data_IF_472990392837
#
_entry.id   IF_472990392837
#
_cell.length_a   1.000
_cell.length_b   1.000
_cell.length_c   1.000
_cell.angle_alpha   90.00
_cell.angle_beta   90.00
_cell.angle_gamma   90.00
#
_symmetry.space_group_name_H-M   'P 1'
#
loop_
_entity.id
_entity.type
_entity.pdbx_description
1 polymer ?
#
# COMPACT_ATOMS: atom_id res chain seq x y z
N UNK A 1 19.74 -13.12 3.71
CA UNK A 1 19.04 -12.11 2.45
C UNK A 1 18.21 -11.82 3.65
N UNK A 2 17.55 -10.42 3.82
CA UNK A 2 16.71 -9.75 4.44
C UNK A 2 15.47 -9.47 3.50
N UNK A 3 14.74 -9.85 3.57
CA UNK A 3 13.53 -9.51 2.42
C UNK A 3 12.43 -9.06 3.12
N UNK A 4 12.18 -7.23 2.23
CA UNK A 4 11.44 -6.18 3.03
C UNK A 4 10.18 -6.90 2.04
N UNK A 5 9.02 -6.38 3.48
CA UNK A 5 7.12 -6.76 2.92
C UNK A 5 6.66 -5.66 3.20
N UNK A 6 5.81 -5.67 2.64
CA UNK A 6 4.63 -4.15 2.07
C UNK A 6 3.46 -4.88 2.34
N UNK A 7 2.52 -4.58 2.89
CA UNK A 7 1.36 -4.57 3.08
C UNK A 7 0.29 -3.42 3.90
N UNK A 8 -1.13 -3.78 3.84
CA UNK A 8 -2.08 -3.59 4.68
C UNK A 8 -3.11 -4.15 5.52
N UNK A 9 -3.39 -3.97 6.50
CA UNK A 9 -4.24 -4.67 6.97
C UNK A 9 -5.93 -3.87 7.66
N UNK A 10 -6.55 -4.02 7.94
CA UNK A 10 -8.34 -3.04 8.43
C UNK A 10 -8.07 -5.07 9.80
N UNK A 11 -8.94 -3.87 10.61
CA UNK A 11 -10.80 -4.63 10.61
C UNK A 11 -10.84 -5.89 10.69
N UNK A 12 -11.28 -5.66 9.13
CA UNK A 12 -11.83 -6.73 8.48
C UNK A 12 -11.13 -7.73 7.97
N UNK A 13 -9.24 -7.90 7.78
CA UNK A 13 -8.93 -8.73 7.79
C UNK A 13 -7.52 -7.95 7.15
N UNK A 14 -6.51 -8.92 6.51
CA UNK A 14 -5.68 -8.90 5.79
C UNK A 14 -6.03 -8.28 4.13
N UNK A 15 -5.08 -7.27 3.91
CA UNK A 15 -4.81 -7.05 2.89
C UNK A 15 -3.38 -7.21 2.05
N UNK A 16 -3.43 -6.96 0.83
CA UNK A 16 -2.38 -7.29 -0.02
C UNK A 16 -0.96 -7.39 0.90
N UNK A 17 -0.37 -8.58 0.71
CA UNK A 17 1.17 -8.79 1.33
C UNK A 17 1.80 -8.70 0.00
N UNK A 18 3.00 -8.02 -0.16
CA UNK A 18 4.03 -7.95 -1.42
C UNK A 18 5.37 -8.22 -0.75
N UNK A 19 6.18 -8.70 -1.51
CA UNK A 19 7.50 -8.87 -0.85
C UNK A 19 7.96 -7.31 -1.91
N UNK A 20 9.15 -6.98 -1.39
CA UNK A 20 10.19 -5.51 -2.05
C UNK A 20 11.41 -6.26 -2.72
N UNK A 21 11.63 -6.41 -3.59
CA UNK A 21 12.82 -6.76 -4.49
C UNK A 21 13.58 -5.40 -4.39
N UNK A 22 14.92 -5.27 -3.51
CA UNK A 22 15.98 -4.36 -3.87
C UNK A 22 16.45 -3.00 -2.42
N UNK A 23 16.76 -3.15 -2.66
CA UNK A 23 17.20 -1.32 -1.36
C UNK A 23 16.97 -0.09 -1.75
N UNK A 24 15.59 -0.24 -3.14
CA UNK A 24 15.07 0.53 -3.49
C UNK A 24 13.84 1.02 -3.11
N UNK A 25 13.91 1.32 -1.67
CA UNK A 25 12.56 1.69 -0.91
C UNK A 25 11.83 2.30 -1.51
N UNK A 26 11.83 3.10 -2.59
CA UNK A 26 11.45 4.56 -3.64
C UNK A 26 10.17 3.82 -4.52
N UNK A 27 10.63 2.49 -4.76
CA UNK A 27 9.57 2.52 -6.19
C UNK A 27 8.72 1.65 -5.73
N UNK A 28 8.76 0.51 -4.76
CA UNK A 28 7.72 -0.26 -4.38
C UNK A 28 6.69 0.09 -4.09
N UNK A 29 6.87 1.01 -3.19
CA UNK A 29 5.63 2.08 -2.99
C UNK A 29 4.78 2.95 -4.03
N UNK A 30 5.29 3.29 -5.40
CA UNK A 30 4.32 3.91 -6.10
C UNK A 30 3.92 2.25 -7.19
N UNK A 31 4.98 1.18 -7.01
CA UNK A 31 4.82 0.03 -8.68
C UNK A 31 3.28 -0.87 -8.00
N UNK A 32 3.69 -1.45 -6.13
CA UNK A 32 3.09 -2.05 -6.20
C UNK A 32 1.85 -1.90 -5.08
N UNK A 33 1.70 -0.41 -5.20
CA UNK A 33 1.37 0.18 -4.45
C UNK A 33 0.12 0.29 -3.82
N UNK A 34 -1.02 1.21 -3.04
CA UNK A 34 -2.03 1.51 -3.02
C UNK A 34 -3.23 2.22 -4.03
N UNK A 35 -2.58 2.13 -5.55
CA UNK A 35 -3.59 2.26 -5.98
C UNK A 35 -3.65 0.83 -7.15
N UNK A 36 -2.58 0.26 -7.11
CA UNK A 36 -2.68 -0.80 -8.13
C UNK A 36 -2.84 -2.62 -7.85
N UNK A 37 -2.84 -2.60 -6.39
CA UNK A 37 -3.37 -3.67 -4.98
C UNK A 37 -4.50 -3.04 -4.28
N UNK A 38 -4.54 -2.27 -3.71
CA UNK A 38 -5.37 -1.75 -2.39
C UNK A 38 -6.49 -1.22 -2.90
N UNK A 39 -6.33 -0.25 -3.71
CA UNK A 39 -7.72 0.35 -4.21
C UNK A 39 -8.60 -0.82 -5.16
N UNK A 40 -8.16 -1.45 -5.99
CA UNK A 40 -9.19 -1.98 -6.57
C UNK A 40 -9.98 -3.54 -5.55
N UNK A 41 -8.95 -3.98 -4.83
CA UNK A 41 -9.45 -5.26 -3.52
C UNK A 41 -10.09 -4.18 -2.74
N UNK A 42 -10.03 -3.03 -2.60
CA UNK A 42 -11.25 -2.46 -1.17
C UNK A 42 -12.57 -2.05 -2.30
N UNK A 43 -12.46 -1.53 -3.44
CA UNK A 43 -13.81 -1.52 -4.34
C UNK A 43 -14.51 -2.63 -4.55
N UNK A 44 -13.60 -3.67 -4.50
CA UNK A 44 -14.11 -5.23 -4.98
C UNK A 44 -14.82 -5.77 -4.16
N UNK A 45 -14.49 -5.62 -2.85
CA UNK A 45 -14.62 -6.08 -1.48
C UNK A 45 -15.72 -5.40 -0.53
N UNK A 46 -15.14 -4.05 -0.77
CA UNK A 46 -16.46 -3.01 -0.01
C UNK A 46 -16.63 -1.67 -0.43
N UNK A 47 -17.26 -2.28 -1.75
CA UNK A 47 -17.67 -1.17 -2.82
C UNK A 47 -18.18 0.74 -2.32
N UNK A 48 -19.24 0.27 -1.13
CA UNK A 48 -19.86 1.18 -0.96
C UNK A 48 -18.70 2.09 0.37
N UNK A 49 -17.89 1.04 1.23
CA UNK A 49 -16.98 1.93 1.90
C UNK A 49 -16.19 3.27 1.88
N UNK A 50 -15.76 3.70 2.75
CA UNK A 50 -14.65 4.95 2.13
C UNK A 50 -13.70 4.41 3.30
N UNK A 51 -12.61 3.62 3.48
CA UNK A 51 -11.52 3.41 3.76
C UNK A 51 -11.25 5.03 4.10
N UNK A 52 -10.34 4.49 5.33
CA UNK A 52 -9.50 5.90 5.62
C UNK A 52 -7.60 4.99 5.33
N UNK A 53 -7.11 5.40 4.89
CA UNK A 53 -5.37 4.74 4.35
C UNK A 53 -4.92 5.83 5.67
N UNK A 54 -3.96 4.78 6.42
CA UNK A 54 -3.50 5.31 7.64
C UNK A 54 -1.41 4.72 7.03
N UNK A 55 -0.86 5.58 6.76
CA UNK A 55 0.77 4.91 6.84
C UNK A 55 1.28 6.26 7.86
N UNK A 56 2.95 5.80 7.91
CA UNK A 56 3.85 6.90 8.51
C UNK A 56 4.08 7.97 7.65
N UNK A 57 5.13 9.01 8.38
CA UNK A 57 5.38 10.08 7.87
C UNK A 57 6.88 10.16 6.96
N UNK A 58 6.99 8.98 6.41
CA UNK A 58 8.17 8.72 5.70
C UNK A 58 8.19 9.52 4.61
N UNK A 59 8.98 9.91 3.93
CA UNK A 59 9.54 10.74 2.69
C UNK A 59 8.88 10.45 1.48
N UNK A 60 8.98 9.20 1.39
CA UNK A 60 8.25 8.31 0.47
C UNK A 60 6.83 8.51 0.45
N UNK A 61 5.86 8.46 1.51
CA UNK A 61 4.84 8.61 1.74
C UNK A 61 4.21 9.84 1.49
N UNK A 62 5.11 10.92 1.32
CA UNK A 62 4.95 12.62 1.40
C UNK A 62 4.43 13.04 0.00
N UNK A 63 5.63 12.10 -0.76
CA UNK A 63 5.75 12.66 -1.96
C UNK A 63 4.08 12.79 -2.69
N UNK A 64 4.29 14.21 -3.73
CA UNK A 64 2.79 14.13 -4.57
C UNK A 64 2.32 13.41 -5.67
N UNK A 65 2.96 12.15 -6.13
CA UNK A 65 1.98 11.18 -6.35
C UNK A 65 1.71 10.08 -5.61
N UNK A 66 2.09 10.08 -4.29
CA UNK A 66 1.37 9.49 -3.57
C UNK A 66 -0.20 9.66 -2.93
N UNK A 67 -0.11 10.97 -2.73
CA UNK A 67 -1.39 12.29 -2.63
C UNK A 67 -1.97 12.54 -3.67
N UNK A 68 -2.85 11.55 -3.41
CA UNK A 68 -3.83 11.49 -5.01
C UNK A 68 -5.44 11.12 -4.01
#
# INVERSE_FOLDING_TARGET
MEENLWGAISSRGLGPLVVLEGDDHRRPLSKHSRRSSLHPMLQTSFPEERPVFQDDNAPVHTFRCVQT
#
